data_IF_755338816010
#
_entry.id   IF_755338816010
#
_cell.length_a   1.000
_cell.length_b   1.000
_cell.length_c   1.000
_cell.angle_alpha   90.00
_cell.angle_beta   90.00
_cell.angle_gamma   90.00
#
_symmetry.space_group_name_H-M   'P 1'
#
loop_
_entity.id
_entity.type
_entity.pdbx_description
1 polymer ?
#
# COMPACT_ATOMS: atom_id res chain seq x y z
N UNK A 1 -18.06 -1.66 -12.03
CA UNK A 1 -16.61 -0.78 -11.20
C UNK A 1 -15.62 -1.19 -11.67
N UNK A 2 -14.66 -0.28 -12.60
CA UNK A 2 -13.34 -0.23 -13.04
C UNK A 2 -12.88 0.48 -11.89
N UNK A 3 -11.59 0.05 -11.48
CA UNK A 3 -10.66 0.64 -10.52
C UNK A 3 -9.52 0.82 -11.10
N UNK A 4 -8.52 1.65 -11.16
CA UNK A 4 -7.10 1.77 -11.03
C UNK A 4 -6.25 2.47 -10.00
N UNK A 5 -5.44 1.41 -9.43
CA UNK A 5 -4.30 2.08 -8.90
C UNK A 5 -3.42 2.40 -8.83
N UNK A 6 -2.88 3.63 -8.68
CA UNK A 6 -1.22 4.22 -8.95
C UNK A 6 -0.55 4.45 -7.90
N UNK A 7 0.92 3.90 -7.97
CA UNK A 7 1.95 4.93 -6.53
C UNK A 7 2.56 6.19 -6.83
N UNK A 8 2.44 7.14 -6.51
CA UNK A 8 3.30 8.51 -6.43
C UNK A 8 4.40 8.27 -6.15
N UNK A 9 5.27 8.62 -7.23
CA UNK A 9 6.66 8.32 -7.11
C UNK A 9 7.31 9.11 -6.27
N UNK A 10 6.77 10.72 -5.89
CA UNK A 10 7.58 11.64 -5.36
C UNK A 10 6.91 11.11 -3.48
N UNK A 11 6.80 10.23 -3.08
CA UNK A 11 6.16 9.82 -1.66
C UNK A 11 6.78 9.01 -1.41
N UNK A 12 7.25 8.01 -2.24
CA UNK A 12 8.01 7.11 -1.50
C UNK A 12 9.48 6.58 -1.25
N UNK A 13 9.94 5.84 0.25
CA UNK A 13 10.45 5.61 0.33
C UNK A 13 11.07 3.74 0.28
N UNK A 14 12.31 3.71 0.52
CA UNK A 14 12.66 2.27 0.45
C UNK A 14 13.64 2.06 1.52
N UNK A 15 13.73 1.49 2.14
CA UNK A 15 14.42 1.66 3.31
C UNK A 15 14.93 -0.29 3.23
N UNK A 16 16.53 -0.43 4.05
CA UNK A 16 17.03 -1.58 4.42
C UNK A 16 16.97 -2.04 5.61
N UNK A 17 17.36 -2.44 6.58
CA UNK A 17 17.66 -2.60 7.75
C UNK A 17 18.47 -4.18 7.79
N UNK A 18 19.36 -4.62 8.68
CA UNK A 18 19.68 -5.90 8.97
C UNK A 18 19.29 -5.77 10.59
N UNK A 19 18.54 -6.81 11.21
CA UNK A 19 18.11 -7.02 12.60
C UNK A 19 19.24 -7.57 13.16
N UNK A 20 18.98 -7.66 14.97
CA UNK A 20 19.65 -8.29 15.44
C UNK A 20 20.22 -9.51 15.23
N UNK A 21 19.50 -10.21 14.32
CA UNK A 21 19.42 -11.62 14.37
C UNK A 21 20.26 -11.56 12.90
N UNK A 22 21.10 -10.92 12.60
CA UNK A 22 21.01 -10.75 10.91
C UNK A 22 20.23 -11.07 9.80
N UNK A 23 18.99 -10.84 9.84
CA UNK A 23 17.86 -10.83 9.31
C UNK A 23 17.92 -9.44 8.31
N UNK A 24 17.79 -9.51 6.80
CA UNK A 24 17.42 -8.35 5.70
C UNK A 24 16.01 -8.59 6.06
N UNK A 25 15.22 -7.09 6.29
CA UNK A 25 14.32 -6.57 5.62
C UNK A 25 13.78 -5.55 4.72
N UNK A 26 13.60 -5.12 3.84
CA UNK A 26 13.19 -4.02 3.44
C UNK A 26 11.80 -3.67 3.46
N UNK A 27 11.67 -2.53 3.70
CA UNK A 27 10.46 -1.38 3.95
C UNK A 27 10.46 -0.81 3.03
N UNK A 28 8.85 -0.79 2.53
CA UNK A 28 8.63 0.42 1.53
C UNK A 28 7.27 1.28 2.31
N UNK A 29 7.56 2.34 2.15
CA UNK A 29 6.88 3.59 2.53
C UNK A 29 6.03 4.38 0.86
N UNK A 30 4.29 4.43 1.16
CA UNK A 30 4.17 5.24 0.02
C UNK A 30 2.38 5.33 -0.06
N UNK A 31 1.96 5.97 -1.05
CA UNK A 31 1.24 6.37 -1.35
C UNK A 31 0.36 5.74 -2.12
N UNK A 32 -0.45 5.13 -2.27
CA UNK A 32 -1.61 4.31 -3.43
C UNK A 32 -2.88 5.54 -3.75
N UNK A 33 -2.95 5.77 -4.97
CA UNK A 33 -4.01 6.41 -4.84
C UNK A 33 -5.13 5.89 -6.06
N UNK A 34 -6.53 5.85 -5.58
CA UNK A 34 -7.45 4.82 -5.80
C UNK A 34 -8.65 5.97 -6.15
N UNK A 35 -9.13 5.64 -7.74
CA UNK A 35 -10.05 6.49 -7.94
C UNK A 35 -11.25 5.65 -8.31
N UNK A 36 -12.19 5.91 -8.08
CA UNK A 36 -13.64 5.75 -7.97
C UNK A 36 -13.96 5.84 -9.64
N UNK A 37 -14.01 5.12 -10.28
CA UNK A 37 -14.96 5.59 -11.50
C UNK A 37 -16.13 6.53 -11.70
N UNK A 38 -17.02 5.83 -10.90
CA UNK A 38 -18.74 6.16 -11.12
C UNK A 38 -18.85 7.44 -10.10
N UNK A 39 -18.31 7.70 -8.82
CA UNK A 39 -17.90 8.83 -8.16
C UNK A 39 -17.04 10.12 -8.40
N UNK A 40 -16.38 9.79 -9.25
CA UNK A 40 -15.16 10.60 -9.91
C UNK A 40 -14.31 10.90 -8.65
N UNK A 41 -14.15 10.40 -7.53
CA UNK A 41 -13.42 10.74 -6.16
C UNK A 41 -12.24 9.62 -6.09
N UNK A 42 -11.23 10.47 -5.94
CA UNK A 42 -9.68 9.82 -5.63
C UNK A 42 -9.62 9.49 -4.00
N UNK A 43 -9.31 8.28 -4.22
CA UNK A 43 -8.89 8.11 -2.29
C UNK A 43 -7.62 7.66 -2.49
N UNK A 44 -6.80 8.30 -1.33
CA UNK A 44 -5.16 8.19 -0.81
C UNK A 44 -4.82 7.44 -0.32
N UNK A 45 -4.64 6.17 -0.18
CA UNK A 45 -4.16 5.45 0.92
C UNK A 45 -2.67 5.35 1.06
N UNK A 46 -2.43 5.74 2.35
CA UNK A 46 -0.93 5.16 2.64
C UNK A 46 -0.58 3.86 3.12
N UNK A 47 0.35 3.20 2.69
CA UNK A 47 0.52 2.06 2.34
C UNK A 47 2.30 2.07 3.42
N UNK A 48 2.27 1.27 3.99
CA UNK A 48 3.56 0.39 4.11
C UNK A 48 3.67 -1.10 4.31
N UNK A 49 4.64 -1.33 3.78
CA UNK A 49 4.84 -2.67 3.30
C UNK A 49 6.47 -3.04 4.21
N UNK A 50 6.71 -4.13 4.70
CA UNK A 50 7.97 -4.62 5.46
C UNK A 50 7.96 -6.19 4.83
N UNK A 51 9.08 -6.31 4.11
CA UNK A 51 9.53 -7.70 3.76
C UNK A 51 10.67 -8.83 4.01
N UNK A 52 10.54 -9.45 4.79
CA UNK A 52 12.11 -10.27 5.12
C UNK A 52 12.03 -10.99 4.12
N UNK A 53 13.71 -10.42 3.25
CA UNK A 53 14.61 -11.53 2.75
C UNK A 53 15.59 -12.56 3.28
N UNK A 54 15.61 -13.60 2.33
CA UNK A 54 16.72 -14.54 2.79
C UNK A 54 16.74 -15.22 1.18
N UNK A 55 18.35 -15.18 1.11
CA UNK A 55 18.71 -15.43 -0.01
C UNK A 55 18.24 -14.81 -1.53
N UNK A 56 18.02 -13.25 -1.57
CA UNK A 56 17.43 -12.61 -2.58
C UNK A 56 16.52 -12.75 -2.95
N UNK A 57 15.26 -13.65 -1.74
CA UNK A 57 14.38 -13.88 -1.99
C UNK A 57 13.16 -13.28 -0.89
N UNK A 58 11.85 -12.59 -1.08
CA UNK A 58 10.87 -12.30 0.07
C UNK A 58 10.18 -13.67 0.49
N UNK A 59 10.51 -13.99 2.03
CA UNK A 59 10.04 -15.18 2.32
C UNK A 59 8.41 -14.55 3.38
N UNK A 60 8.74 -13.20 4.07
CA UNK A 60 7.59 -13.03 4.45
C UNK A 60 7.17 -11.65 3.85
N UNK A 61 5.99 -11.18 4.18
CA UNK A 61 5.48 -9.73 4.33
C UNK A 61 4.73 -9.36 5.10
N UNK A 62 4.47 -7.98 5.68
CA UNK A 62 3.88 -7.54 6.31
C UNK A 62 3.58 -5.78 5.67
N UNK A 63 2.02 -5.67 5.78
CA UNK A 63 1.69 -4.62 5.44
C UNK A 63 0.58 -4.16 5.85
N UNK A 64 0.12 -2.90 5.95
CA UNK A 64 0.02 -1.61 7.15
C UNK A 64 -0.86 -0.79 6.29
N UNK A 65 -2.66 -0.35 5.93
CA UNK A 65 -2.56 0.73 5.66
C UNK A 65 -4.05 0.61 6.14
N UNK A 66 -4.56 2.02 6.32
CA UNK A 66 -6.23 2.52 6.65
C UNK A 66 -6.92 2.09 5.39
N UNK A 67 -7.84 1.06 5.77
CA UNK A 67 -9.10 0.83 4.60
C UNK A 67 -10.47 1.80 4.61
N UNK A 68 -10.66 2.00 6.17
CA UNK A 68 -12.07 2.62 6.62
C UNK A 68 -12.52 4.06 5.24
N UNK A 69 -11.60 4.53 4.95
CA UNK A 69 -11.83 5.51 3.66
C UNK A 69 -11.92 5.15 2.46
N UNK A 70 -11.62 4.11 1.48
CA UNK A 70 -11.65 2.82 1.05
C UNK A 70 -13.15 2.19 1.01
N UNK A 71 -13.33 1.93 2.00
CA UNK A 71 -14.88 1.24 2.23
C UNK A 71 -15.97 2.07 2.08
N UNK A 72 -15.69 2.98 3.05
CA UNK A 72 -16.79 4.84 2.81
C UNK A 72 -17.36 4.65 1.81
N UNK A 73 -16.60 4.89 0.89
CA UNK A 73 -16.81 5.67 -0.35
C UNK A 73 -16.94 4.06 -1.34
N UNK A 74 -17.01 3.32 -1.59
CA UNK A 74 -17.37 1.88 -2.22
C UNK A 74 -18.56 1.61 -1.49
N UNK A 75 -18.99 2.02 -0.09
CA UNK A 75 -20.25 1.50 0.36
C UNK A 75 -21.27 2.80 -0.32
N UNK A 76 -20.77 3.80 -0.36
CA UNK A 76 -21.93 5.08 -1.26
C UNK A 76 -21.86 4.86 -2.17
N UNK A 77 -20.67 4.58 -3.25
CA UNK A 77 -20.99 4.05 -4.55
C UNK A 77 -21.89 3.07 -5.25
N UNK A 78 -21.98 1.79 -4.40
CA UNK A 78 -22.95 0.76 -4.53
C UNK A 78 -24.63 0.61 -4.23
N UNK A 79 -24.54 2.39 -3.17
CA UNK A 79 -26.46 2.64 -2.67
C UNK A 79 -27.20 3.22 -3.76
N UNK A 80 -26.40 3.16 -5.15
CA UNK A 80 -27.04 4.12 -6.56
C UNK A 80 -27.72 3.15 -7.75
#
# INVERSE_FOLDING_TARGET
MRYYAYSSTENQTVEMIIDGKGTTWVSFWGVWVGNFAESGTATEIIVHITSKFENGKIVQEHGYWDTAPFILEYVKTEKI
#
